data_IF_487226008759
#
_entry.id   IF_487226008759
#
_cell.length_a   1.000
_cell.length_b   1.000
_cell.length_c   1.000
_cell.angle_alpha   90.00
_cell.angle_beta   90.00
_cell.angle_gamma   90.00
#
_symmetry.space_group_name_H-M   'P 1'
#
loop_
_entity.id
_entity.type
_entity.pdbx_description
1 polymer ?
#
# COMPACT_ATOMS: atom_id res chain seq x y z
N UNK A 1 23.47 0.86 -12.66
CA UNK A 1 22.84 1.45 -13.02
C UNK A 1 21.05 1.55 -12.26
N UNK A 2 21.38 2.31 -11.13
CA UNK A 2 20.35 2.43 -9.71
C UNK A 2 19.03 3.17 -10.47
N UNK A 3 17.95 2.80 -10.60
CA UNK A 3 16.75 3.13 -10.23
C UNK A 3 16.06 2.38 -9.75
N UNK A 4 15.68 1.94 -8.51
CA UNK A 4 14.02 2.12 -8.01
C UNK A 4 13.36 2.44 -8.81
N UNK A 5 12.52 2.47 -10.06
CA UNK A 5 11.35 2.75 -10.34
C UNK A 5 10.35 2.30 -9.90
N UNK A 6 9.62 3.19 -9.03
CA UNK A 6 8.49 2.64 -7.89
C UNK A 6 7.03 2.78 -8.84
N UNK A 7 6.92 1.16 -8.72
CA UNK A 7 5.34 1.03 -9.44
C UNK A 7 4.33 1.98 -8.76
N UNK A 8 3.33 2.64 -9.32
CA UNK A 8 2.26 2.96 -9.43
C UNK A 8 1.25 1.95 -9.38
N UNK A 9 0.29 1.31 -8.84
CA UNK A 9 -0.79 0.16 -9.27
C UNK A 9 -1.92 1.27 -8.99
N UNK A 10 -3.27 0.68 -9.76
CA UNK A 10 -4.51 1.18 -10.03
C UNK A 10 -4.78 1.50 -8.61
N UNK A 11 -4.48 2.56 -7.43
CA UNK A 11 -4.23 1.89 -5.70
C UNK A 11 -5.07 3.61 -5.43
N UNK A 12 -6.21 3.27 -4.84
CA UNK A 12 -6.83 4.64 -4.58
C UNK A 12 -6.22 4.77 -3.12
N UNK A 13 -5.61 6.25 -2.91
CA UNK A 13 -5.64 6.52 -1.62
C UNK A 13 -6.76 7.90 -1.67
N UNK A 14 -7.22 7.82 -0.38
CA UNK A 14 -7.84 8.89 0.55
C UNK A 14 -7.44 9.22 1.99
N UNK A 15 -7.34 10.81 2.20
CA UNK A 15 -7.42 10.78 3.36
C UNK A 15 -8.81 10.98 4.56
N UNK A 16 -9.14 10.31 5.26
CA UNK A 16 -10.43 10.20 5.86
C UNK A 16 -10.37 11.80 6.66
N UNK A 17 -11.57 13.10 5.97
CA UNK A 17 -11.68 14.08 7.20
C UNK A 17 -10.76 14.69 7.51
N UNK A 18 -10.64 15.44 9.26
CA UNK A 18 -9.47 15.24 10.04
C UNK A 18 -9.29 14.52 10.69
N UNK A 19 -9.08 13.21 10.05
CA UNK A 19 -8.66 11.77 10.80
C UNK A 19 -7.11 11.88 9.66
N UNK A 20 -5.76 11.68 10.47
CA UNK A 20 -4.72 11.31 9.97
C UNK A 20 -4.64 9.59 9.35
N UNK A 21 -5.78 9.65 8.87
CA UNK A 21 -5.80 8.03 8.46
C UNK A 21 -6.04 8.39 6.66
N UNK A 22 -5.22 7.34 6.16
CA UNK A 22 -4.80 7.07 4.67
C UNK A 22 -5.64 5.59 4.61
N UNK A 23 -6.57 5.81 3.66
CA UNK A 23 -7.59 4.41 3.21
C UNK A 23 -7.61 4.06 1.80
N UNK A 24 -7.49 2.98 1.34
CA UNK A 24 -7.19 2.02 0.19
C UNK A 24 -7.59 1.13 -0.23
N UNK A 25 -7.39 0.76 -1.27
CA UNK A 25 -7.22 -0.84 -2.22
C UNK A 25 -5.93 -0.46 -2.79
N UNK A 26 -5.01 -1.54 -2.03
CA UNK A 26 -3.69 -1.57 -2.64
C UNK A 26 -3.77 -3.08 -3.94
N UNK A 27 -4.72 -3.68 -3.81
CA UNK A 27 -5.03 -4.07 -5.11
C UNK A 27 -6.54 -4.19 -5.11
N UNK A 28 -6.77 -3.95 -6.66
CA UNK A 28 -8.38 -4.80 -6.74
C UNK A 28 -8.38 -5.87 -7.49
N UNK A 29 -9.26 -6.58 -7.27
CA UNK A 29 -9.38 -7.72 -7.98
C UNK A 29 -9.80 -8.40 -9.29
N UNK A 30 -9.14 -8.57 -10.02
CA UNK A 30 -9.29 -9.18 -11.64
C UNK A 30 -9.02 -8.23 -12.46
N UNK A 31 -8.25 -7.09 -12.16
CA UNK A 31 -7.83 -5.99 -12.79
C UNK A 31 -6.24 -6.12 -12.86
N UNK A 32 -5.97 -5.80 -14.54
CA UNK A 32 -4.38 -5.81 -14.53
C UNK A 32 -3.96 -4.65 -14.49
N UNK A 33 -2.89 -4.76 -13.41
CA UNK A 33 -1.58 -3.20 -13.19
C UNK A 33 -1.73 -2.06 -14.21
N UNK A 34 -0.97 -1.46 -14.47
CA UNK A 34 0.17 -0.57 -15.31
C UNK A 34 0.90 -2.01 -15.96
N UNK A 35 1.61 -1.45 -16.85
CA UNK A 35 2.47 -2.32 -17.45
C UNK A 35 3.91 -1.88 -16.76
N UNK A 36 4.77 -3.00 -15.87
CA UNK A 36 5.39 -3.17 -15.30
C UNK A 36 7.01 -2.98 -15.32
N UNK A 37 7.47 -2.37 -15.42
CA UNK A 37 8.89 -2.71 -15.99
C UNK A 37 8.96 -2.51 -17.61
N UNK A 38 8.20 -2.29 -18.23
CA UNK A 38 7.81 -2.39 -19.50
C UNK A 38 8.01 -4.16 -20.34
N UNK A 39 7.42 -4.64 -19.29
CA UNK A 39 7.93 -6.27 -19.31
C UNK A 39 6.33 -7.32 -19.30
N UNK A 40 5.72 -6.92 -17.99
CA UNK A 40 4.78 -7.54 -17.84
C UNK A 40 3.76 -7.04 -16.94
N UNK A 41 2.34 -7.60 -17.06
CA UNK A 41 1.24 -6.82 -16.08
C UNK A 41 0.96 -8.04 -15.13
N UNK A 42 0.38 -7.31 -13.79
CA UNK A 42 0.54 -8.38 -13.01
C UNK A 42 -1.40 -8.30 -12.91
N UNK A 43 -1.83 -9.34 -12.10
CA UNK A 43 -3.28 -9.69 -11.85
C UNK A 43 -3.39 -10.63 -10.62
N UNK A 44 -4.26 -10.33 -9.61
CA UNK A 44 -4.60 -10.69 -8.55
C UNK A 44 -6.33 -11.22 -8.52
N UNK A 45 -5.96 -12.57 -8.17
CA UNK A 45 -7.41 -13.33 -7.72
C UNK A 45 -7.99 -13.22 -6.43
N UNK A 46 -9.44 -13.25 -6.19
CA UNK A 46 -9.71 -13.13 -5.10
C UNK A 46 -8.89 -14.03 -4.31
N UNK A 47 -8.37 -14.33 -2.91
CA UNK A 47 -8.07 -15.01 -2.24
C UNK A 47 -6.71 -14.99 -2.23
N UNK A 48 -6.04 -14.37 -3.30
CA UNK A 48 -4.85 -14.46 -3.50
C UNK A 48 -3.74 -14.42 -2.18
N UNK A 49 -4.21 -13.52 -1.39
CA UNK A 49 -3.40 -12.78 0.00
C UNK A 49 -3.36 -13.75 1.43
N UNK A 50 -5.43 -14.48 1.25
CA UNK A 50 -5.39 -14.97 2.41
C UNK A 50 -4.49 -15.61 2.85
N UNK A 51 -3.48 -16.67 2.83
CA UNK A 51 -2.42 -17.20 3.40
C UNK A 51 -1.60 -16.34 4.03
N UNK A 52 -1.43 -15.35 3.32
CA UNK A 52 0.00 -14.55 3.71
C UNK A 52 -0.91 -13.62 4.77
N UNK A 53 -2.05 -13.06 4.60
CA UNK A 53 -2.76 -12.57 5.92
C UNK A 53 -3.16 -13.56 7.18
N UNK A 54 -3.44 -14.93 7.29
CA UNK A 54 -3.62 -15.48 8.02
C UNK A 54 -2.75 -16.14 8.71
N UNK A 55 -0.97 -16.08 8.14
CA UNK A 55 0.21 -16.06 8.92
C UNK A 55 0.26 -15.10 9.81
N UNK A 56 -0.24 -13.83 10.07
CA UNK A 56 -0.07 -12.97 10.80
C UNK A 56 1.26 -12.03 10.96
N UNK A 57 1.61 -12.34 9.59
CA UNK A 57 3.70 -11.70 9.33
C UNK A 57 3.41 -10.31 9.12
N UNK A 58 4.03 -9.27 10.56
CA UNK A 58 4.13 -8.05 10.34
C UNK A 58 4.45 -7.54 9.24
N UNK A 59 3.59 -6.68 8.83
CA UNK A 59 3.26 -5.77 7.35
C UNK A 59 3.85 -4.42 7.61
N UNK A 60 5.06 -3.72 7.06
CA UNK A 60 5.21 -2.35 7.29
C UNK A 60 4.72 -1.88 6.45
N UNK A 61 4.13 -0.36 6.44
CA UNK A 61 3.89 0.82 5.90
C UNK A 61 5.30 1.81 5.55
N UNK A 62 5.87 1.71 4.37
CA UNK A 62 7.34 2.38 4.40
C UNK A 62 6.87 3.47 3.20
N UNK A 63 7.46 4.61 3.20
CA UNK A 63 7.43 5.40 2.14
C UNK A 63 8.48 5.48 1.20
N UNK A 64 8.26 5.10 -0.02
CA UNK A 64 10.09 5.14 -0.87
C UNK A 64 10.36 3.45 -1.20
N UNK A 65 9.70 2.36 -0.53
CA UNK A 65 10.19 1.43 0.37
C UNK A 65 10.99 0.76 1.31
N UNK A 66 11.52 2.53 1.51
CA UNK A 66 12.73 2.85 2.44
C UNK A 66 12.52 2.50 3.89
N UNK A 67 13.50 1.41 4.30
CA UNK A 67 13.20 0.86 6.02
C UNK A 67 13.57 2.06 7.04
N UNK A 68 14.26 3.08 6.70
CA UNK A 68 14.30 3.91 7.25
C UNK A 68 13.34 4.87 7.90
N UNK A 69 12.27 4.56 6.72
CA UNK A 69 11.08 5.81 6.58
C UNK A 69 9.37 4.89 6.97
N UNK A 70 9.51 4.57 8.00
CA UNK A 70 8.14 3.61 8.75
C UNK A 70 7.07 4.40 9.10
N UNK A 71 6.11 4.34 8.42
CA UNK A 71 4.65 5.21 8.83
C UNK A 71 4.23 3.86 9.32
N UNK A 72 3.90 2.35 9.46
CA UNK A 72 3.15 2.15 10.46
C UNK A 72 3.32 0.53 9.85
N UNK A 73 2.75 -0.13 11.14
CA UNK A 73 2.87 -1.56 11.43
C UNK A 73 1.25 -2.66 11.46
N UNK A 74 1.45 -3.61 10.62
CA UNK A 74 0.04 -4.26 11.48
C UNK A 74 0.69 -4.77 13.14
N UNK A 75 1.88 -5.20 13.53
CA UNK A 75 1.88 -5.53 14.69
C UNK A 75 1.71 -4.79 16.12
N UNK A 76 1.74 -3.13 15.00
CA UNK A 76 1.40 -2.13 16.38
C UNK A 76 -0.15 -1.70 15.90
N UNK A 77 -0.64 -1.96 15.31
CA UNK A 77 -2.04 -2.15 15.16
C UNK A 77 -2.54 -0.44 14.07
N UNK A 78 -1.14 0.09 13.55
CA UNK A 78 -1.43 1.59 12.95
C UNK A 78 -1.52 1.15 11.21
N UNK A 79 -1.30 -0.38 10.79
CA UNK A 79 -1.91 -0.44 9.67
C UNK A 79 -2.57 -1.45 9.85
N UNK A 80 -4.12 -1.75 8.76
CA UNK A 80 -4.31 -2.76 8.69
C UNK A 80 -4.74 -3.36 7.39
N UNK A 81 -4.77 -4.28 7.17
CA UNK A 81 -5.00 -4.81 5.52
C UNK A 81 -5.99 -6.10 5.64
N UNK A 82 -7.04 -5.94 5.06
CA UNK A 82 -8.11 -6.89 4.62
C UNK A 82 -8.13 -7.04 3.32
N UNK A 83 -8.68 -8.12 2.79
CA UNK A 83 -9.29 -8.86 1.78
C UNK A 83 -11.27 -8.23 1.68
N UNK A 84 -11.17 -7.73 0.46
CA UNK A 84 -12.58 -7.31 0.97
C UNK A 84 -13.26 -7.97 -0.26
N UNK A 85 -14.56 -7.88 -0.87
CA UNK A 85 -15.43 -8.19 -2.35
C UNK A 85 -14.74 -7.43 -3.32
N UNK A 86 -13.81 -6.20 -2.96
CA UNK A 86 -13.42 -5.52 -4.24
C UNK A 86 -11.74 -5.83 -4.16
N UNK A 87 -11.17 -6.05 -3.41
CA UNK A 87 -9.50 -5.69 -3.32
C UNK A 87 -9.37 -6.65 -1.87
N UNK A 88 -7.79 -5.89 -2.04
CA UNK A 88 -6.85 -6.04 -0.94
C UNK A 88 -6.97 -4.56 -0.52
N UNK A 89 -7.80 -4.24 0.85
CA UNK A 89 -7.71 -2.72 1.38
C UNK A 89 -6.83 -2.80 2.51
N UNK A 90 -6.73 -1.33 2.44
CA UNK A 90 -5.41 -0.96 3.66
C UNK A 90 -6.43 0.46 4.48
N UNK A 91 -5.79 0.24 5.56
CA UNK A 91 -6.08 1.66 6.52
C UNK A 91 -4.44 1.71 7.47
N UNK A 92 -3.86 3.01 7.01
CA UNK A 92 -2.78 3.50 8.00
C UNK A 92 -3.49 4.47 8.53
N UNK A 93 -2.91 4.52 9.69
CA UNK A 93 -2.87 5.90 10.54
C UNK A 93 -1.60 6.22 10.86
N UNK A 94 -1.42 7.64 10.13
CA UNK A 94 -0.48 8.40 9.83
C UNK A 94 0.73 8.93 11.63
N UNK A 95 1.82 8.57 11.52
CA UNK A 95 2.57 9.10 12.74
C UNK A 95 2.42 10.63 12.82
N UNK A 96 2.17 11.22 13.98
CA UNK A 96 2.60 12.21 13.99
C UNK A 96 3.86 13.15 14.04
N UNK A 97 4.65 12.76 13.18
CA UNK A 97 6.28 13.27 12.74
C UNK A 97 6.41 13.97 11.41
N UNK A 98 7.11 14.80 11.40
CA UNK A 98 7.59 15.79 10.19
C UNK A 98 7.25 15.05 8.98
N UNK A 99 7.53 13.58 8.98
CA UNK A 99 7.42 12.61 7.35
C UNK A 99 5.80 12.46 7.40
N UNK A 100 4.92 12.49 8.52
CA UNK A 100 3.74 11.73 8.51
C UNK A 100 2.79 13.07 8.11
N UNK A 101 3.02 14.14 8.65
CA UNK A 101 2.83 15.82 8.08
C UNK A 101 3.05 15.46 6.53
N UNK A 102 4.33 15.36 6.56
CA UNK A 102 4.56 15.63 4.31
C UNK A 102 3.51 15.20 4.08
N UNK A 103 3.39 13.58 4.26
CA UNK A 103 2.83 12.47 3.47
C UNK A 103 1.36 12.98 3.42
N UNK A 104 0.83 13.14 4.45
CA UNK A 104 -0.51 13.90 4.97
C UNK A 104 -0.74 14.83 4.01
N UNK A 105 -0.09 15.62 3.73
CA UNK A 105 -0.38 17.14 3.19
C UNK A 105 -0.20 16.62 1.41
N UNK A 106 0.93 15.68 1.01
CA UNK A 106 0.99 15.72 -0.07
C UNK A 106 -0.06 14.98 -0.99
N UNK A 107 -0.53 14.04 0.23
CA UNK A 107 -2.06 13.19 -0.49
C UNK A 107 -3.14 13.92 -0.93
N UNK A 108 -3.07 15.18 0.39
CA UNK A 108 -4.30 16.06 0.09
C UNK A 108 -4.45 16.90 -1.19
N UNK A 109 -2.93 17.11 -1.32
CA UNK A 109 -2.57 18.05 -2.65
C UNK A 109 -2.43 17.53 -3.61
N UNK A 110 -2.48 15.65 -3.45
CA UNK A 110 -2.77 14.83 -4.89
C UNK A 110 -1.19 14.62 -5.47
N UNK A 111 -0.26 15.25 -4.34
CA UNK A 111 0.62 15.19 -5.31
C UNK A 111 1.59 13.60 -4.97
N UNK A 112 1.05 13.25 -3.93
CA UNK A 112 1.21 11.24 -3.90
C UNK A 112 -0.28 10.72 -4.07
N UNK A 113 -0.82 9.91 -4.76
CA UNK A 113 -2.15 9.58 -5.17
C UNK A 113 -2.07 7.74 -5.05
N UNK A 114 -1.24 6.96 -5.16
CA UNK A 114 -0.76 6.07 -4.85
C UNK A 114 0.15 5.33 -4.24
N UNK A 115 0.20 3.73 -4.26
CA UNK A 115 0.86 2.94 -3.20
C UNK A 115 1.41 2.23 -4.38
N UNK A 116 2.74 1.10 -3.97
CA UNK A 116 2.90 -0.21 -4.13
C UNK A 116 2.91 -0.92 -2.88
N UNK A 117 3.09 -2.32 -3.38
CA UNK A 117 3.36 -3.48 -2.50
C UNK A 117 4.17 -4.24 -2.37
N UNK A 118 5.26 -4.81 -1.86
CA UNK A 118 5.77 -6.18 -1.76
C UNK A 118 5.15 -7.25 -1.49
N UNK A 119 5.20 -8.62 -2.46
CA UNK A 119 5.14 -9.69 -2.00
C UNK A 119 6.22 -11.09 -2.83
N UNK A 120 5.66 -11.89 -2.59
CA UNK A 120 6.39 -13.13 -3.26
C UNK A 120 5.31 -14.18 -3.22
N UNK A 121 5.13 -13.94 -4.89
CA UNK A 121 4.58 -15.08 -5.68
C UNK A 121 4.70 -16.60 -4.88
N UNK A 122 3.81 -17.26 -5.09
CA UNK A 122 4.14 -18.87 -4.66
C UNK A 122 4.46 -19.62 -5.57
N UNK A 123 4.83 -20.68 -5.64
CA UNK A 123 5.66 -21.19 -6.95
C UNK A 123 4.18 -22.39 -7.10
#
# INVERSE_FOLDING_TARGET
MNKNEFEVRASTMIAEGESRKLVGYAVRWNKPSEVLWGEFVEMFDRGAFTQSLASGSDVRALFEHDYSKLLGRTASGTLSIVEDDEGLRFSLDLPKTQLGDDILESVKRGDISGMSFGFRALA
#
